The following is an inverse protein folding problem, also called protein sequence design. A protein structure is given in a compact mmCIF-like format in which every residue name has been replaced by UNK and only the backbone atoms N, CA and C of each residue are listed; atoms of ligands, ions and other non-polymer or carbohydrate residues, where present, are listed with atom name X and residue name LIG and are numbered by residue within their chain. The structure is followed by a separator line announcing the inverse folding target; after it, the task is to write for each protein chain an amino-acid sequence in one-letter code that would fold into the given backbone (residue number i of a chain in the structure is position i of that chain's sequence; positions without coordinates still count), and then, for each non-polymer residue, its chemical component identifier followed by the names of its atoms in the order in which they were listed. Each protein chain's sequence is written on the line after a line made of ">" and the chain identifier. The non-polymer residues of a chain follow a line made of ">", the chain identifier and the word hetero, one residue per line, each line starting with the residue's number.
data_IF_070003845703
#
_entry.id   IF_070003845703
#
_cell.length_a   1.000
_cell.length_b   1.000
_cell.length_c   1.000
_cell.angle_alpha   90.00
_cell.angle_beta   90.00
_cell.angle_gamma   90.00
#
_symmetry.space_group_name_H-M   'P 1'
#
loop_
_entity.id
_entity.type
_entity.pdbx_description
1 polymer ?
#
# COMPACT_ATOMS: atom_id res chain seq x y z
N UNK A 1 29.50 -5.77 -31.50
CA UNK A 1 28.65 -5.58 -30.33
C UNK A 1 29.18 -4.40 -29.67
N UNK A 2 27.86 -3.59 -29.00
CA UNK A 2 27.99 -2.31 -28.70
C UNK A 2 27.58 -2.68 -27.02
N UNK A 3 27.63 -1.45 -26.42
CA UNK A 3 27.04 -1.24 -24.70
C UNK A 3 26.18 -0.49 -24.32
N UNK A 4 25.59 -0.11 -23.90
CA UNK A 4 24.27 1.27 -23.24
C UNK A 4 25.16 2.05 -22.56
N UNK A 5 25.31 3.25 -22.60
CA UNK A 5 26.24 4.48 -22.12
C UNK A 5 25.10 4.60 -20.53
N UNK A 6 24.13 4.11 -20.28
CA UNK A 6 23.33 4.47 -19.14
C UNK A 6 23.78 3.24 -18.05
N UNK A 7 24.28 2.15 -18.62
CA UNK A 7 24.19 0.73 -17.52
C UNK A 7 25.43 -0.37 -17.51
N UNK A 8 26.05 -0.09 -18.65
CA UNK A 8 27.25 -1.03 -19.68
C UNK A 8 26.73 -1.93 -20.16
N UNK A 9 25.08 -2.57 -19.86
CA UNK A 9 24.59 -3.57 -20.30
C UNK A 9 25.10 -4.22 -21.96
N UNK A 10 25.15 -5.17 -22.23
CA UNK A 10 25.26 -5.56 -23.83
C UNK A 10 24.37 -5.27 -24.75
N UNK A 11 24.77 -4.46 -25.77
CA UNK A 11 23.25 -4.51 -27.09
C UNK A 11 23.82 -4.89 -28.14
N UNK A 12 22.25 -5.84 -28.63
CA UNK A 12 22.51 -6.37 -29.94
C UNK A 12 22.44 -5.55 -30.77
N UNK A 13 22.62 -5.34 -32.45
CA UNK A 13 23.05 -4.81 -33.11
C UNK A 13 21.72 -4.25 -33.99
N UNK A 14 21.21 -2.86 -33.75
CA UNK A 14 19.82 -2.52 -34.33
C UNK A 14 18.97 -2.08 -33.14
N UNK A 15 19.34 -2.39 -31.81
CA UNK A 15 18.40 -1.89 -30.39
C UNK A 15 18.29 -0.51 -30.37
N UNK A 16 17.26 0.08 -30.10
CA UNK A 16 16.19 1.61 -30.54
C UNK A 16 16.25 1.88 -28.68
N UNK A 17 16.14 0.84 -27.62
CA UNK A 17 16.04 1.02 -26.70
C UNK A 17 17.13 -0.26 -25.45
N UNK A 18 17.49 0.12 -24.37
CA UNK A 18 18.20 -0.90 -23.92
C UNK A 18 16.97 -1.65 -23.17
N UNK A 19 17.19 -3.06 -23.50
CA UNK A 19 16.28 -3.73 -22.55
C UNK A 19 16.47 -4.29 -20.90
N UNK A 20 17.54 -4.22 -20.59
CA UNK A 20 18.23 -3.74 -19.52
C UNK A 20 17.97 -2.40 -18.17
N UNK A 21 17.96 -1.36 -19.01
CA UNK A 21 17.39 -0.08 -18.45
C UNK A 21 16.03 1.04 -19.08
N UNK A 22 15.58 0.26 -19.87
CA UNK A 22 14.98 1.43 -20.42
C UNK A 22 15.14 2.72 -21.18
N UNK A 23 16.41 3.09 -21.40
CA UNK A 23 17.13 4.17 -22.38
C UNK A 23 16.80 4.27 -23.10
N UNK A 24 16.68 5.27 -23.76
CA UNK A 24 16.41 5.20 -25.06
C UNK A 24 18.02 5.26 -25.95
N UNK A 25 18.10 5.12 -27.53
CA UNK A 25 19.63 4.92 -28.12
C UNK A 25 19.57 5.11 -29.52
N UNK A 26 19.64 6.58 -29.38
CA UNK A 26 19.60 7.08 -30.37
C UNK A 26 20.63 7.30 -31.51
N UNK A 27 20.24 6.38 -32.48
CA UNK A 27 21.51 6.36 -33.04
C UNK A 27 21.75 7.62 -34.43
N UNK A 28 23.14 7.92 -33.62
CA UNK A 28 23.49 9.34 -34.29
C UNK A 28 23.77 8.67 -36.13
N UNK A 29 23.37 8.71 -36.59
CA UNK A 29 23.58 9.19 -38.03
C UNK A 29 23.41 10.79 -38.58
N UNK A 30 24.11 11.03 -39.27
CA UNK A 30 23.18 12.45 -39.95
C UNK A 30 23.19 13.73 -38.92
N UNK A 31 23.96 14.43 -38.47
CA UNK A 31 24.12 15.54 -37.50
C UNK A 31 24.57 16.60 -38.90
N UNK A 32 23.35 17.02 -39.68
CA UNK A 32 22.81 18.42 -40.38
C UNK A 32 22.25 19.10 -41.09
N UNK A 33 21.84 20.27 -40.56
CA UNK A 33 21.28 21.24 -41.71
C UNK A 33 19.61 21.62 -41.25
N UNK A 34 19.32 22.63 -41.64
CA UNK A 34 18.14 23.83 -41.35
C UNK A 34 16.89 23.03 -40.72
N UNK A 35 16.08 24.11 -39.80
CA UNK A 35 16.10 25.75 -39.55
C UNK A 35 14.77 25.99 -39.74
N UNK A 36 13.57 26.62 -38.72
CA UNK A 36 12.69 27.19 -38.72
C UNK A 36 11.51 26.43 -39.53
N UNK A 37 10.35 26.81 -38.76
CA UNK A 37 9.59 27.57 -37.98
C UNK A 37 8.62 27.20 -36.99
N UNK A 38 7.60 27.57 -36.53
CA UNK A 38 7.09 28.84 -36.05
C UNK A 38 6.37 29.09 -34.22
N UNK A 39 7.32 29.82 -33.57
CA UNK A 39 6.24 31.02 -33.34
C UNK A 39 5.36 30.82 -32.04
N UNK A 40 5.06 31.93 -31.10
CA UNK A 40 4.46 32.01 -29.84
C UNK A 40 2.98 32.77 -30.00
N UNK A 41 2.12 32.29 -29.46
CA UNK A 41 1.44 33.70 -28.56
C UNK A 41 1.01 32.64 -26.92
N UNK A 42 1.29 33.38 -26.31
CA UNK A 42 0.73 33.04 -24.80
C UNK A 42 -1.11 33.66 -24.74
N UNK A 43 -1.56 33.13 -23.86
CA UNK A 43 -3.42 33.63 -23.28
C UNK A 43 -3.15 33.19 -21.64
N UNK A 44 -3.93 33.63 -20.96
CA UNK A 44 -4.47 33.10 -19.43
C UNK A 44 -5.55 32.93 -19.69
N UNK A 45 -6.37 31.81 -18.99
CA UNK A 45 -8.03 32.18 -18.22
C UNK A 45 -8.17 31.10 -17.19
N UNK A 46 -8.67 31.08 -16.69
CA UNK A 46 -8.94 30.11 -15.62
C UNK A 46 -9.74 29.45 -15.31
N UNK A 47 -10.67 28.65 -14.36
CA UNK A 47 -12.08 28.00 -13.71
C UNK A 47 -12.90 26.86 -14.42
N UNK A 48 -12.27 25.50 -13.54
CA UNK A 48 -13.14 24.91 -13.30
C UNK A 48 -13.99 24.13 -13.82
N UNK A 49 -15.03 23.12 -13.46
CA UNK A 49 -16.12 22.07 -13.82
C UNK A 49 -14.95 21.09 -13.76
N UNK A 50 -15.40 19.76 -12.84
CA UNK A 50 -16.12 18.51 -12.61
C UNK A 50 -16.86 17.72 -13.70
N UNK A 51 -16.17 16.35 -14.28
CA UNK A 51 -17.07 15.86 -14.76
C UNK A 51 -16.46 14.30 -14.16
N UNK A 52 -17.44 14.10 -12.69
CA UNK A 52 -18.31 12.54 -13.18
C UNK A 52 -18.63 12.24 -13.97
N UNK A 53 -18.43 10.99 -14.93
CA UNK A 53 -19.39 10.19 -15.10
C UNK A 53 -19.01 8.43 -15.37
N UNK A 54 -19.93 7.64 -15.69
CA UNK A 54 -19.82 6.32 -15.43
C UNK A 54 -19.38 5.23 -16.09
N UNK A 55 -18.73 4.82 -15.35
CA UNK A 55 -18.84 2.60 -15.02
C UNK A 55 -18.70 2.41 -16.83
N UNK A 56 -17.47 1.52 -16.90
CA UNK A 56 -17.10 0.01 -17.71
C UNK A 56 -17.03 -0.81 -16.46
N UNK A 57 -17.72 -2.25 -16.64
CA UNK A 57 -17.37 -3.57 -15.55
C UNK A 57 -16.24 -4.47 -16.58
N UNK A 58 -15.77 -5.48 -15.62
CA UNK A 58 -14.89 -7.07 -15.92
C UNK A 58 -13.81 -6.14 -16.10
N UNK A 59 -12.92 -6.53 -15.15
CA UNK A 59 -11.73 -7.31 -15.96
C UNK A 59 -10.95 -8.11 -14.55
N UNK A 60 -11.71 -9.34 -13.81
CA UNK A 60 -11.25 -10.29 -13.06
C UNK A 60 -10.34 -11.11 -13.28
N UNK A 61 -9.13 -10.59 -14.05
CA UNK A 61 -7.81 -11.30 -14.40
C UNK A 61 -7.17 -10.01 -14.49
N UNK A 62 -5.63 -9.85 -13.80
CA UNK A 62 -4.55 -11.02 -13.90
C UNK A 62 -3.42 -11.10 -12.80
N UNK A 63 -3.18 -11.76 -11.84
CA UNK A 63 -2.42 -11.83 -10.80
C UNK A 63 -1.70 -12.82 -10.37
N UNK A 64 -1.14 -13.88 -11.55
CA UNK A 64 -0.49 -14.94 -11.98
C UNK A 64 0.90 -14.54 -12.06
N UNK A 65 2.13 -14.68 -11.67
CA UNK A 65 2.41 -15.49 -11.26
C UNK A 65 3.22 -15.38 -10.18
N UNK A 66 4.42 -15.67 -9.11
CA UNK A 66 5.00 -15.83 -8.41
C UNK A 66 6.62 -15.13 -8.82
N UNK A 67 7.65 -15.01 -7.96
CA UNK A 67 9.02 -14.65 -7.58
C UNK A 67 9.87 -13.39 -8.19
N UNK A 68 9.78 -12.65 -7.57
CA UNK A 68 10.87 -11.94 -6.92
C UNK A 68 11.10 -11.42 -5.11
N UNK A 69 11.76 -12.21 -4.34
CA UNK A 69 11.55 -11.88 -2.52
C UNK A 69 11.90 -10.81 -1.98
N UNK A 70 11.74 -9.88 -2.72
CA UNK A 70 11.67 -8.27 -1.85
C UNK A 70 10.10 -7.51 -2.41
N UNK A 71 9.39 -7.91 -2.81
CA UNK A 71 8.08 -7.02 -2.86
C UNK A 71 7.87 -5.78 -2.18
N UNK A 72 8.00 -5.27 -2.64
CA UNK A 72 8.10 -3.29 -2.16
C UNK A 72 6.65 -3.38 -1.94
N UNK A 73 6.24 -3.42 -0.61
CA UNK A 73 4.98 -3.17 -0.50
C UNK A 73 4.97 -2.03 -0.02
N UNK A 74 4.45 -1.10 -0.94
CA UNK A 74 4.39 -0.12 -0.89
C UNK A 74 3.00 0.63 0.61
N UNK A 75 4.00 1.71 0.99
CA UNK A 75 3.35 1.83 2.67
C UNK A 75 1.23 2.26 1.74
N UNK A 76 0.88 1.83 2.53
CA UNK A 76 -0.86 2.00 2.67
C UNK A 76 -0.82 3.23 3.49
N UNK A 77 -1.72 4.16 2.85
CA UNK A 77 -1.63 5.16 3.53
C UNK A 77 -3.04 5.07 4.74
N UNK A 78 -3.66 5.89 5.05
CA UNK A 78 -4.89 5.90 6.06
C UNK A 78 -6.45 4.84 5.42
N UNK A 79 -7.13 5.27 4.56
CA UNK A 79 -8.24 4.96 3.71
C UNK A 79 -7.63 3.44 2.80
N UNK A 80 -6.35 3.33 2.71
CA UNK A 80 -6.29 2.24 2.02
C UNK A 80 -5.64 0.85 3.44
N UNK A 81 -5.51 1.17 4.46
CA UNK A 81 -5.45 0.24 5.25
C UNK A 81 -6.20 -0.10 6.35
N UNK A 82 -7.63 0.55 5.87
CA UNK A 82 -8.71 0.76 6.77
C UNK A 82 -9.38 -0.45 5.90
N UNK A 83 -9.55 0.15 4.63
CA UNK A 83 -10.04 -0.72 3.53
C UNK A 83 -9.38 -2.04 3.51
N UNK A 84 -8.42 -2.41 3.56
CA UNK A 84 -7.62 -3.24 3.41
C UNK A 84 -7.75 -4.43 4.94
N UNK A 85 -7.54 -3.58 6.16
CA UNK A 85 -8.39 -4.50 7.46
C UNK A 85 -9.77 -4.89 7.39
N UNK A 86 -10.43 -4.30 6.24
CA UNK A 86 -11.78 -4.54 6.83
C UNK A 86 -11.85 -5.31 5.64
N UNK A 87 -11.26 -5.70 4.53
CA UNK A 87 -11.59 -6.75 4.18
C UNK A 87 -11.33 -8.21 4.24
N UNK A 88 -10.19 -7.94 5.11
CA UNK A 88 -9.63 -9.57 5.85
C UNK A 88 -10.33 -9.17 7.27
N UNK A 89 -11.60 -8.41 7.59
CA UNK A 89 -12.12 -8.36 8.41
C UNK A 89 -12.33 -9.49 9.98
N UNK A 90 -12.56 -10.57 9.17
CA UNK A 90 -12.93 -12.01 9.83
C UNK A 90 -11.96 -13.35 10.03
N UNK A 91 -10.60 -12.86 9.63
CA UNK A 91 -9.44 -13.24 8.94
C UNK A 91 -9.21 -13.51 10.51
N UNK A 92 -9.29 -14.37 11.90
CA UNK A 92 -8.68 -14.79 13.39
C UNK A 92 -8.02 -15.88 12.95
N UNK A 93 -7.56 -16.31 12.31
CA UNK A 93 -6.29 -17.52 12.29
C UNK A 93 -4.56 -17.03 11.90
N UNK A 94 -4.80 -15.98 11.56
CA UNK A 94 -3.26 -14.92 11.28
C UNK A 94 -3.11 -15.56 9.47
N UNK A 95 -3.19 -16.31 9.02
CA UNK A 95 -3.00 -17.25 8.15
C UNK A 95 -2.31 -16.25 6.64
N UNK A 96 -2.72 -15.05 7.08
CA UNK A 96 -1.95 -14.12 6.15
C UNK A 96 -0.90 -13.08 7.00
N UNK A 97 0.28 -13.30 6.98
CA UNK A 97 0.77 -12.68 7.76
C UNK A 97 1.59 -10.75 7.06
N UNK A 98 0.85 -10.02 7.88
CA UNK A 98 1.12 -8.74 7.67
C UNK A 98 2.31 -8.03 7.74
N UNK A 99 3.41 -7.62 7.02
CA UNK A 99 4.79 -6.82 7.32
C UNK A 99 4.63 -5.34 7.69
N UNK A 100 3.76 -4.59 6.89
CA UNK A 100 3.34 -3.61 7.08
C UNK A 100 3.22 -2.76 8.29
N UNK A 101 3.89 -2.12 9.27
CA UNK A 101 3.33 -1.17 10.34
C UNK A 101 2.13 -0.74 10.37
N UNK A 102 1.69 0.31 9.11
CA UNK A 102 1.25 0.69 8.82
C UNK A 102 0.19 0.91 8.55
N UNK A 103 -0.31 -0.66 8.66
CA UNK A 103 -1.46 -0.97 8.50
C UNK A 103 -2.36 -0.84 9.65
N UNK A 104 -1.51 -1.77 10.43
CA UNK A 104 -1.74 -1.79 12.01
C UNK A 104 -2.12 -0.61 12.71
N UNK A 105 -1.25 0.29 12.69
CA UNK A 105 -1.27 1.88 13.48
C UNK A 105 -2.37 2.94 12.71
N UNK A 106 -2.54 2.56 11.34
CA UNK A 106 -3.69 3.38 10.93
C UNK A 106 -4.99 2.33 11.09
N UNK A 107 -5.62 1.52 11.15
CA UNK A 107 -6.50 0.88 11.50
C UNK A 107 -6.62 1.21 13.11
N UNK A 108 -5.60 1.03 13.80
CA UNK A 108 -5.50 1.93 15.83
C UNK A 108 -5.58 2.54 15.58
N UNK A 109 -5.91 3.75 15.22
CA UNK A 109 -6.38 5.32 15.11
C UNK A 109 -7.66 5.47 14.16
N UNK A 110 -7.91 4.43 13.25
CA UNK A 110 -9.39 4.47 13.12
C UNK A 110 -10.65 3.98 14.08
N UNK A 111 -9.84 2.96 14.91
CA UNK A 111 -10.45 2.36 15.86
C UNK A 111 -10.73 3.43 17.13
N UNK A 112 -9.98 3.76 17.15
CA UNK A 112 -10.11 4.91 18.97
C UNK A 112 -10.65 6.46 17.76
N UNK A 113 -10.63 6.87 16.88
CA UNK A 113 -11.24 8.20 15.85
C UNK A 113 -13.20 7.39 15.90
N UNK A 114 -13.39 6.20 16.25
CA UNK A 114 -14.74 5.80 16.18
C UNK A 114 -14.95 5.63 17.69
N UNK A 115 -14.45 5.19 18.25
CA UNK A 115 -14.55 4.73 19.89
C UNK A 115 -14.59 6.43 21.06
N UNK A 116 -13.65 7.80 20.14
CA UNK A 116 -14.41 8.65 20.24
C UNK A 116 -15.23 9.45 20.34
N UNK A 117 -15.98 8.64 18.86
CA UNK A 117 -17.37 9.57 18.38
C UNK A 117 -18.71 8.91 19.14
N UNK A 118 -18.67 7.26 19.14
CA UNK A 118 -19.58 6.63 19.92
C UNK A 118 -19.72 6.07 21.54
N UNK A 119 -18.67 6.86 21.92
CA UNK A 119 -18.69 7.15 23.45
C UNK A 119 -19.38 8.23 23.57
N UNK A 120 -19.56 8.97 22.97
CA UNK A 120 -21.08 10.02 23.45
C UNK A 120 -22.47 9.46 23.13
N UNK A 121 -22.61 8.65 22.87
CA UNK A 121 -24.12 8.05 21.95
C UNK A 121 -24.16 6.95 23.37
N UNK A 122 -25.25 7.40 24.15
CA UNK A 122 -25.26 6.42 25.57
C UNK A 122 -26.04 5.36 25.17
N UNK A 123 -26.30 4.45 25.66
CA UNK A 123 -27.29 3.38 25.70
C UNK A 123 -26.21 2.17 24.69
N UNK A 124 -26.31 2.35 23.52
CA UNK A 124 -25.56 1.67 22.64
C UNK A 124 -23.92 1.51 22.53
N UNK A 125 -23.30 2.66 22.79
CA UNK A 125 -21.83 3.40 22.38
C UNK A 125 -20.68 2.17 22.74
N UNK A 126 -20.89 1.73 24.12
CA UNK A 126 -19.89 0.79 24.89
C UNK A 126 -20.04 -0.70 23.56
N UNK A 127 -20.98 -1.33 23.17
CA UNK A 127 -21.25 -2.27 22.10
C UNK A 127 -20.73 -1.95 21.19
N UNK A 128 -21.07 -1.03 20.32
CA UNK A 128 -20.23 -0.77 18.71
C UNK A 128 -18.47 -0.23 19.01
N UNK A 129 -18.11 0.33 20.51
CA UNK A 129 -16.69 0.28 20.65
C UNK A 129 -16.11 -1.39 20.81
N UNK A 130 -16.70 -2.29 21.87
CA UNK A 130 -16.63 -3.60 21.96
C UNK A 130 -16.51 -4.29 20.21
N UNK A 131 -17.48 -3.77 19.31
CA UNK A 131 -17.07 -4.32 17.98
C UNK A 131 -16.31 -3.68 16.84
N UNK A 132 -15.82 -2.31 17.36
CA UNK A 132 -14.78 -2.01 16.82
C UNK A 132 -13.49 -2.63 16.94
N UNK A 133 -13.11 -2.95 18.32
CA UNK A 133 -11.86 -3.24 18.82
C UNK A 133 -12.05 -4.90 18.20
N UNK A 134 -12.72 -5.26 17.98
CA UNK A 134 -13.00 -6.71 17.14
C UNK A 134 -11.99 -7.23 15.75
N UNK A 135 -12.19 -5.57 15.17
CA UNK A 135 -11.88 -5.54 14.01
C UNK A 135 -9.81 -5.18 14.40
N UNK A 136 -9.67 -4.66 15.31
CA UNK A 136 -8.08 -4.69 15.98
C UNK A 136 -7.52 -5.72 16.08
N UNK A 137 -7.86 -7.05 16.59
CA UNK A 137 -7.89 -8.05 16.96
C UNK A 137 -7.51 -8.84 15.54
N UNK A 138 -8.23 -8.75 14.66
CA UNK A 138 -7.66 -9.62 13.19
C UNK A 138 -6.61 -8.73 12.73
N UNK A 139 -6.65 -7.77 12.34
CA UNK A 139 -5.04 -6.90 12.34
C UNK A 139 -3.81 -7.60 13.33
N UNK A 140 -4.40 -7.69 14.90
CA UNK A 140 -3.02 -8.05 15.31
C UNK A 140 -2.57 -9.25 15.47
N UNK A 141 -3.89 -10.05 14.79
CA UNK A 141 -3.15 -11.34 14.57
C UNK A 141 -2.36 -12.18 13.23
N UNK A 142 -2.68 -11.14 12.80
CA UNK A 142 -1.78 -11.35 11.21
C UNK A 142 -0.77 -10.30 11.72
N UNK A 143 -0.62 -9.54 12.49
CA UNK A 143 0.92 -8.59 12.85
C UNK A 143 1.72 -10.01 13.71
N UNK A 144 1.19 -10.86 14.25
CA UNK A 144 1.99 -11.51 15.91
C UNK A 144 2.22 -13.19 15.15
N UNK A 145 1.85 -13.08 13.94
CA UNK A 145 2.28 -14.46 13.11
C UNK A 145 3.17 -14.00 12.17
N UNK A 146 3.60 -12.63 11.44
CA UNK A 146 4.97 -12.04 11.08
C UNK A 146 5.67 -11.65 11.68
N UNK A 147 5.58 -11.75 13.07
CA UNK A 147 6.73 -11.45 14.50
C UNK A 147 7.37 -12.84 14.51
N UNK A 148 6.44 -14.00 14.33
CA UNK A 148 6.69 -15.87 14.80
C UNK A 148 5.84 -15.87 16.18
N UNK A 149 5.24 -15.17 16.53
CA UNK A 149 4.48 -15.46 17.78
C UNK A 149 2.69 -16.11 17.78
N UNK A 150 2.47 -16.41 18.70
CA UNK A 150 1.22 -17.41 18.87
C UNK A 150 -0.02 -16.40 18.44
N UNK A 151 -0.59 -16.12 17.13
CA UNK A 151 -1.55 -15.44 16.94
C UNK A 151 -2.60 -15.27 18.00
N UNK A 152 -2.84 -16.59 19.16
CA UNK A 152 -4.09 -16.35 20.06
C UNK A 152 -3.52 -15.23 21.01
N UNK A 153 -2.56 -14.48 20.97
CA UNK A 153 -2.23 -13.68 22.40
C UNK A 153 -3.00 -12.31 21.83
N UNK A 154 -3.58 -12.47 20.40
CA UNK A 154 -4.22 -11.18 19.96
C UNK A 154 -5.70 -10.89 20.70
N UNK A 155 -6.21 -12.20 21.18
CA UNK A 155 -7.27 -12.13 22.60
C UNK A 155 -6.99 -11.70 23.29
N UNK A 156 -5.75 -11.02 23.37
CA UNK A 156 -5.59 -10.01 25.52
C UNK A 156 -6.19 -8.55 25.21
N UNK A 157 -6.36 -8.65 24.13
CA UNK A 157 -6.73 -7.23 23.92
C UNK A 157 -8.64 -6.56 23.88
N UNK A 158 -9.67 -8.06 23.84
CA UNK A 158 -10.84 -7.95 24.97
C UNK A 158 -10.32 -8.17 26.11
N UNK A 159 -9.72 -8.00 26.53
CA UNK A 159 -9.48 -8.07 28.36
C UNK A 159 -8.77 -6.92 28.65
N UNK A 160 -9.42 -5.06 29.09
CA UNK A 160 -8.90 -4.11 29.15
C UNK A 160 -7.54 -3.96 30.32
N UNK A 161 -7.40 -4.72 31.34
CA UNK A 161 -6.47 -4.89 31.97
C UNK A 161 -5.26 -5.17 31.60
N UNK A 162 -5.02 -5.90 30.12
CA UNK A 162 -3.53 -6.55 29.55
C UNK A 162 -3.72 -6.36 27.84
N UNK A 163 -5.04 -5.27 27.62
CA UNK A 163 -5.14 -4.51 26.29
C UNK A 163 -3.47 -4.11 25.33
N UNK A 164 -2.64 -3.74 26.87
CA UNK A 164 -1.72 -2.59 26.60
C UNK A 164 -0.42 -3.53 25.88
N UNK A 165 -0.38 -4.79 25.79
CA UNK A 165 0.53 -6.10 26.34
C UNK A 165 0.91 -6.06 24.60
N UNK A 166 -0.17 -6.39 24.03
CA UNK A 166 0.02 -6.66 22.35
C UNK A 166 0.65 -5.16 21.67
N UNK A 167 0.16 -3.96 22.61
CA UNK A 167 0.37 -2.87 21.38
C UNK A 167 1.89 -2.83 21.87
N UNK A 168 2.73 -2.77 22.75
CA UNK A 168 3.78 -2.66 23.07
C UNK A 168 4.63 -3.79 22.49
N UNK A 169 4.04 -5.15 22.06
CA UNK A 169 5.13 -5.77 21.44
C UNK A 169 4.87 -5.29 19.83
N UNK A 170 4.04 -4.51 19.25
CA UNK A 170 3.97 -4.24 17.87
C UNK A 170 4.86 -2.93 17.87
N UNK A 171 4.64 -1.92 19.21
CA UNK A 171 5.54 -0.76 19.06
C UNK A 171 7.38 -1.57 19.39
N UNK A 172 7.81 -2.16 20.19
CA UNK A 172 9.38 -2.99 20.01
C UNK A 172 9.45 -3.90 18.91
N UNK A 173 8.24 -4.27 17.80
CA UNK A 173 8.71 -4.77 17.01
C UNK A 173 9.87 -4.79 16.30
N UNK A 174 10.53 -6.51 16.82
CA UNK A 174 11.64 -6.46 15.81
C UNK A 174 11.20 -7.99 14.67
N UNK A 175 11.37 -7.58 13.63
CA UNK A 175 11.36 -9.30 13.05
C UNK A 175 12.38 -10.02 14.05
N UNK A 176 11.94 -11.70 13.50
CA UNK A 176 12.22 -12.69 14.08
C UNK A 176 13.42 -13.24 12.89
N UNK A 177 14.96 -13.17 13.28
CA UNK A 177 15.58 -13.64 12.42
C UNK A 177 15.77 -14.73 12.22
#
# INVERSE_FOLDING_TARGET
>A
MKFCPNCGHQLEEGAKFCPACGAQLTTESDQASKKASVEQPEVAAETTVDSNDNKTENSYEEHRESQNDQVNQQQLGFVGSVQYVLKHAFEFNGDVPESRKSVFWWAALAVMIFDCVVILIPGIGWLLGWAADVLLISATMRRLTYIGQNPKLGWLMVVPAIYAWPLVLMLFDKKAE
#
